data_IF_642840417473
#
_entry.id   IF_642840417473
#
_cell.length_a   1.000
_cell.length_b   1.000
_cell.length_c   1.000
_cell.angle_alpha   90.00
_cell.angle_beta   90.00
_cell.angle_gamma   90.00
#
_symmetry.space_group_name_H-M   'P 1'
#
loop_
_entity.id
_entity.type
_entity.pdbx_description
1 polymer ?
#
# COMPACT_ATOMS: atom_id res chain seq x y z
N UNK A 1 5.50 18.51 16.86
CA UNK A 1 4.91 17.17 17.30
C UNK A 1 4.92 17.13 18.63
N UNK A 2 3.52 16.65 19.25
CA UNK A 2 3.40 16.35 20.89
C UNK A 2 3.65 15.36 21.33
N UNK A 3 5.30 14.81 21.31
CA UNK A 3 5.83 13.83 22.08
C UNK A 3 4.95 12.93 22.79
N UNK A 4 4.53 13.75 23.74
CA UNK A 4 3.19 12.93 24.93
C UNK A 4 2.29 11.39 24.02
N UNK A 5 1.76 11.80 22.57
CA UNK A 5 1.17 10.89 21.91
C UNK A 5 1.67 9.47 21.61
N UNK A 6 3.43 9.49 21.78
CA UNK A 6 3.75 8.20 21.53
C UNK A 6 4.00 7.66 22.84
N UNK A 7 3.26 8.46 23.79
CA UNK A 7 3.20 7.60 24.95
C UNK A 7 1.41 6.46 25.11
N UNK A 8 1.03 6.96 23.94
CA UNK A 8 -0.05 5.65 23.77
C UNK A 8 -0.10 4.83 23.26
N UNK A 9 0.20 3.61 23.98
CA UNK A 9 -0.12 2.08 23.22
C UNK A 9 -0.64 1.71 22.02
N UNK A 10 -1.95 2.70 21.51
CA UNK A 10 -2.83 2.24 20.29
C UNK A 10 -1.75 2.83 19.37
N UNK A 11 -1.07 4.17 19.64
CA UNK A 11 0.12 4.94 18.93
C UNK A 11 1.06 4.60 18.45
N UNK A 12 1.78 3.70 19.30
CA UNK A 12 2.93 3.06 19.08
C UNK A 12 3.22 2.04 18.03
N UNK A 13 1.94 1.47 17.95
CA UNK A 13 1.52 0.22 17.25
C UNK A 13 0.87 0.66 16.08
N UNK A 14 -0.10 1.56 15.88
CA UNK A 14 -0.14 2.41 14.19
C UNK A 14 0.58 3.06 13.75
N UNK A 15 1.61 4.27 14.42
CA UNK A 15 2.94 4.52 13.44
C UNK A 15 3.39 3.72 12.66
N UNK A 16 4.18 2.64 13.13
CA UNK A 16 4.98 1.87 12.55
C UNK A 16 4.16 1.05 11.85
N UNK A 17 2.81 0.71 11.85
CA UNK A 17 2.04 -0.13 11.31
C UNK A 17 1.50 0.45 10.03
N UNK A 18 1.05 1.68 10.02
CA UNK A 18 1.28 2.71 8.71
C UNK A 18 2.29 3.04 8.14
N UNK A 19 3.03 3.34 8.60
CA UNK A 19 4.76 3.57 7.98
C UNK A 19 4.99 2.74 6.84
N UNK A 20 4.81 0.96 7.60
CA UNK A 20 5.38 -0.08 6.53
C UNK A 20 4.46 -0.26 5.81
N UNK A 21 2.84 -0.34 6.07
CA UNK A 21 1.97 -0.44 5.03
C UNK A 21 1.95 0.68 3.89
N UNK A 22 2.49 2.01 4.70
CA UNK A 22 3.05 2.90 3.40
C UNK A 22 4.06 2.90 2.00
N UNK A 23 4.95 2.19 2.68
CA UNK A 23 5.80 1.53 1.61
C UNK A 23 5.34 0.55 0.96
N UNK A 24 4.70 -0.21 1.41
CA UNK A 24 4.20 -1.29 0.07
C UNK A 24 3.21 -0.51 -0.40
N UNK A 25 2.07 0.48 -0.35
CA UNK A 25 1.44 0.81 -1.12
C UNK A 25 1.80 2.19 -2.04
N UNK A 26 2.71 2.82 -1.58
CA UNK A 26 3.76 3.63 -2.27
C UNK A 26 4.32 3.05 -4.22
N UNK A 27 5.01 2.16 -3.33
CA UNK A 27 5.95 0.89 -3.91
C UNK A 27 4.80 0.32 -5.42
N UNK A 28 3.68 0.17 -4.58
CA UNK A 28 2.49 -0.48 -5.88
C UNK A 28 2.09 0.68 -6.53
N UNK A 29 1.89 2.06 -6.11
CA UNK A 29 1.14 2.98 -7.00
C UNK A 29 2.21 3.26 -7.67
N UNK A 30 3.78 2.89 -7.51
CA UNK A 30 5.28 3.29 -8.90
C UNK A 30 4.94 2.38 -9.85
N UNK A 31 4.96 0.98 -9.50
CA UNK A 31 5.91 0.01 -10.00
C UNK A 31 4.61 -0.68 -10.77
N UNK A 32 3.57 -0.67 -10.28
CA UNK A 32 2.76 -1.44 -11.28
C UNK A 32 2.05 -1.02 -11.93
N UNK A 33 1.74 0.60 -12.26
CA UNK A 33 1.76 1.13 -14.06
C UNK A 33 2.71 0.82 -14.69
N UNK A 34 4.38 1.15 -13.91
CA UNK A 34 5.25 0.79 -15.08
C UNK A 34 5.65 -0.41 -15.78
N UNK A 35 4.96 -1.68 -14.71
CA UNK A 35 4.70 -3.22 -15.54
C UNK A 35 4.00 -2.79 -16.39
N UNK A 36 2.68 -2.58 -16.37
CA UNK A 36 1.66 -2.56 -17.51
C UNK A 36 2.06 -2.00 -18.55
N UNK A 37 2.69 -0.66 -18.76
CA UNK A 37 3.27 -0.04 -19.33
C UNK A 37 3.64 -1.09 -20.40
N UNK A 38 5.12 -1.37 -19.77
CA UNK A 38 6.36 -1.95 -20.42
C UNK A 38 5.51 -3.34 -21.56
N UNK A 39 4.44 -3.98 -20.45
CA UNK A 39 4.24 -5.35 -20.86
C UNK A 39 3.02 -5.66 -21.55
N UNK A 40 2.09 -4.71 -21.43
CA UNK A 40 1.04 -4.30 -22.72
C UNK A 40 1.41 -3.33 -23.22
N UNK A 41 2.18 -2.30 -23.18
CA UNK A 41 2.27 -1.10 -24.04
C UNK A 41 1.21 -0.45 -24.09
N UNK A 42 0.63 -0.12 -23.10
CA UNK A 42 -0.81 0.78 -23.04
C UNK A 42 -0.22 1.97 -23.02
N UNK A 43 -1.31 2.83 -22.98
CA UNK A 43 -0.50 4.91 -22.83
C UNK A 43 -0.33 4.80 -21.69
N UNK A 44 -0.14 5.98 -21.17
CA UNK A 44 0.24 6.48 -19.85
C UNK A 44 -1.36 6.75 -19.19
N UNK A 45 -2.27 7.11 -20.12
CA UNK A 45 -3.46 7.16 -19.69
C UNK A 45 -4.78 6.35 -19.16
N UNK A 46 -4.49 4.91 -20.07
CA UNK A 46 -5.00 3.30 -19.92
C UNK A 46 -4.19 3.12 -19.03
N UNK A 47 -3.37 3.00 -19.08
CA UNK A 47 -2.25 2.19 -17.79
C UNK A 47 -3.12 3.02 -16.03
N UNK A 48 -3.62 4.04 -16.24
CA UNK A 48 -4.80 4.78 -15.05
C UNK A 48 -5.93 3.83 -14.73
N UNK A 49 -6.43 3.71 -16.30
CA UNK A 49 -7.90 2.66 -16.27
C UNK A 49 -7.65 1.60 -15.48
N UNK A 50 -6.45 0.58 -15.70
CA UNK A 50 -5.72 -0.58 -15.14
C UNK A 50 -5.66 -0.29 -14.03
N UNK A 51 -5.66 0.98 -13.34
CA UNK A 51 -5.59 0.84 -11.86
C UNK A 51 -6.83 0.71 -10.74
N UNK A 52 -8.13 0.50 -11.88
CA UNK A 52 -9.30 0.38 -11.25
C UNK A 52 -9.55 -0.66 -10.31
N UNK A 53 -9.14 -1.60 -10.20
CA UNK A 53 -9.00 -2.91 -9.55
C UNK A 53 -8.47 -2.48 -8.28
N UNK A 54 -7.56 -2.01 -7.95
CA UNK A 54 -6.95 -1.17 -6.72
C UNK A 54 -8.10 -0.19 -6.04
N UNK A 55 -8.32 1.04 -6.43
CA UNK A 55 -9.68 1.90 -6.49
C UNK A 55 -11.12 0.81 -6.04
N UNK A 56 -11.20 -0.28 -6.92
CA UNK A 56 -12.40 -0.87 -6.48
C UNK A 56 -12.12 -1.71 -5.14
N UNK A 57 -10.76 -2.47 -4.94
CA UNK A 57 -10.84 -2.66 -3.71
C UNK A 57 -10.49 -1.79 -1.95
N UNK A 58 -10.06 -0.71 -2.44
CA UNK A 58 -9.51 0.01 -1.67
C UNK A 58 -11.24 0.96 -1.26
N UNK A 59 -11.69 0.80 -2.31
CA UNK A 59 -13.55 1.67 -1.71
C UNK A 59 -14.42 0.28 -0.97
N UNK A 60 -14.22 -0.86 -1.67
CA UNK A 60 -15.13 -1.60 -0.78
C UNK A 60 -15.12 -2.00 0.43
N UNK A 61 -13.72 -2.25 0.69
CA UNK A 61 -12.86 -2.36 1.99
C UNK A 61 -12.78 -1.35 2.98
N UNK A 62 -12.75 0.25 2.60
CA UNK A 62 -13.12 0.83 3.46
C UNK A 62 -14.40 1.43 3.79
N UNK A 63 -15.60 1.03 2.93
CA UNK A 63 -16.86 1.75 3.20
C UNK A 63 -17.27 -0.18 3.97
N UNK A 64 -16.99 -0.90 3.95
CA UNK A 64 -16.60 -2.30 4.76
C UNK A 64 -16.24 -2.29 6.13
N UNK A 65 -15.13 -1.97 6.06
CA UNK A 65 -15.02 -2.16 7.33
C UNK A 65 -15.00 -0.94 7.85
N UNK A 66 -15.66 0.51 8.00
CA UNK A 66 -16.25 1.33 8.59
C UNK A 66 -17.36 1.01 8.72
N UNK A 67 -18.42 0.56 7.88
CA UNK A 67 -19.67 0.21 8.36
C UNK A 67 -19.58 -1.00 9.09
N UNK A 68 -18.67 -2.27 9.54
CA UNK A 68 -18.51 -3.42 10.10
C UNK A 68 -18.28 -2.97 11.54
N UNK A 69 -17.28 -1.94 11.59
CA UNK A 69 -16.39 -1.41 13.40
C UNK A 69 -18.09 -0.46 13.74
N UNK A 70 -18.19 0.77 12.78
CA UNK A 70 -19.46 0.91 13.49
C UNK A 70 -20.40 -0.46 14.36
N UNK A 71 -20.85 -0.71 13.63
CA UNK A 71 -22.12 -1.68 14.15
C UNK A 71 -21.49 -2.77 14.86
N UNK A 72 -20.27 -3.28 15.14
CA UNK A 72 -19.65 -4.02 15.92
C UNK A 72 -18.68 -3.55 17.31
N UNK A 73 -18.61 -2.17 17.18
CA UNK A 73 -18.43 -1.81 18.46
C UNK A 73 -16.57 -1.79 17.92
N UNK A 74 -15.98 -2.71 16.98
CA UNK A 74 -14.47 -3.29 17.23
C UNK A 74 -14.21 -2.97 16.00
N UNK A 75 -12.30 -2.92 16.25
CA UNK A 75 -11.73 -2.48 14.74
C UNK A 75 -10.40 -3.22 14.70
N UNK A 76 -9.99 -4.16 15.87
CA UNK A 76 -8.57 -5.06 16.22
C UNK A 76 -8.74 -6.14 14.81
N UNK A 77 -9.50 -6.44 14.47
CA UNK A 77 -9.28 -7.30 13.44
C UNK A 77 -9.35 -6.77 12.06
N UNK A 78 -9.90 -5.63 11.80
CA UNK A 78 -9.67 -5.12 9.82
C UNK A 78 -8.39 -4.87 9.93
N UNK A 79 -7.36 -4.21 10.57
CA UNK A 79 -5.84 -3.83 10.18
C UNK A 79 -5.06 -5.38 10.01
N UNK A 80 -5.72 -6.12 10.97
CA UNK A 80 -5.12 -7.40 10.52
C UNK A 80 -5.65 -8.53 9.06
N UNK A 81 -6.90 -8.34 8.97
CA UNK A 81 -7.32 -8.82 7.51
C UNK A 81 -7.10 -7.90 6.45
N UNK A 82 -6.74 -7.17 6.79
CA UNK A 82 -5.85 -5.91 5.62
C UNK A 82 -4.42 -5.99 5.25
N UNK A 83 -3.62 -6.73 6.42
CA UNK A 83 -2.60 -6.94 6.62
C UNK A 83 -2.37 -8.25 5.39
N UNK A 84 -3.22 -9.19 5.98
CA UNK A 84 -2.98 -10.30 5.38
C UNK A 84 -3.16 -10.25 3.80
N UNK A 85 -4.91 -9.21 3.76
CA UNK A 85 -5.01 -9.66 2.04
C UNK A 85 -3.87 -9.02 1.54
N UNK A 86 -3.27 -7.88 1.73
CA UNK A 86 -2.05 -6.76 1.37
C UNK A 86 -0.46 -7.97 0.99
N UNK A 87 -0.56 -8.63 2.02
CA UNK A 87 0.75 -9.85 1.96
C UNK A 87 0.17 -10.89 0.77
N UNK A 88 -0.90 -11.52 0.35
CA UNK A 88 -1.81 -12.23 -0.57
C UNK A 88 -1.72 -11.11 -1.93
N UNK A 89 -2.22 -9.92 -1.72
CA UNK A 89 -1.38 -9.33 -3.19
C UNK A 89 -0.42 -8.95 -3.17
N UNK A 90 1.15 -9.29 -2.53
CA UNK A 90 2.28 -9.26 -2.71
C UNK A 90 2.66 -10.00 -3.47
N UNK A 91 2.19 -11.36 -2.88
CA UNK A 91 2.51 -12.73 -3.81
C UNK A 91 1.74 -12.64 -4.73
N UNK A 92 0.64 -12.77 -5.15
CA UNK A 92 0.17 -12.59 -6.88
C UNK A 92 1.01 -11.51 -7.61
N UNK A 93 0.90 -10.70 -7.00
CA UNK A 93 2.31 -9.74 -7.87
C UNK A 93 3.75 -10.52 -8.19
N UNK A 94 4.08 -11.24 -7.57
CA UNK A 94 5.46 -11.56 -7.44
C UNK A 94 5.34 -12.99 -8.21
N UNK A 95 4.33 -13.31 -8.41
CA UNK A 95 4.14 -14.70 -9.97
C UNK A 95 3.95 -13.63 -11.60
N UNK A 96 3.45 -12.80 -11.31
CA UNK A 96 3.35 -12.23 -12.62
C UNK A 96 3.87 -12.30 -13.78
N UNK A 97 5.48 -12.63 -14.01
CA UNK A 97 6.42 -12.95 -14.94
C UNK A 97 6.20 -14.57 -14.88
N UNK A 98 6.20 -15.32 -13.60
CA UNK A 98 6.51 -16.62 -14.11
C UNK A 98 5.28 -17.60 -14.49
N UNK A 99 4.39 -16.98 -14.89
CA UNK A 99 3.00 -18.56 -14.95
C UNK A 99 2.52 -17.68 -15.96
N UNK A 100 1.96 -18.22 -17.05
CA UNK A 100 0.87 -17.99 -18.23
C UNK A 100 -0.50 -17.22 -17.51
N UNK A 101 -0.37 -17.01 -16.15
CA UNK A 101 -1.77 -16.43 -15.71
C UNK A 101 -1.37 -14.85 -15.45
N UNK A 102 0.02 -14.30 -16.15
CA UNK A 102 0.87 -12.99 -15.59
C UNK A 102 -0.19 -11.82 -15.56
N UNK A 103 -1.16 -11.35 -16.41
CA UNK A 103 -1.75 -10.38 -16.24
C UNK A 103 -3.23 -10.19 -14.86
N UNK A 104 -3.43 -11.87 -15.26
CA UNK A 104 -4.73 -12.55 -14.08
C UNK A 104 -3.87 -12.37 -12.67
N UNK A 105 -3.05 -12.42 -12.88
CA UNK A 105 -2.45 -12.20 -11.26
C UNK A 105 -2.23 -11.42 -10.74
N UNK A 106 -2.01 -9.78 -11.79
CA UNK A 106 -1.60 -8.78 -11.87
C UNK A 106 -3.01 -8.17 -11.38
N UNK A 107 -4.12 -8.13 -12.32
CA UNK A 107 -5.68 -7.79 -11.36
C UNK A 107 -5.65 -8.13 -10.06
N UNK A 108 -5.86 -9.41 -10.06
CA UNK A 108 -6.51 -10.10 -8.86
C UNK A 108 -5.38 -9.71 -7.69
N UNK A 109 -3.79 -9.81 -7.86
CA UNK A 109 -3.28 -9.33 -7.19
C UNK A 109 -3.59 -7.54 -6.82
N UNK A 110 -3.61 -6.64 -7.40
CA UNK A 110 -4.18 -5.73 -7.37
C UNK A 110 -5.12 -5.17 -6.39
N UNK A 111 -6.82 -5.81 -6.77
CA UNK A 111 -7.71 -5.90 -5.85
C UNK A 111 -7.32 -6.34 -4.24
N UNK A 112 -6.57 -7.67 -3.95
CA UNK A 112 -6.13 -7.46 -2.85
C UNK A 112 -5.08 -6.40 -1.77
N UNK A 113 -4.65 -6.07 -2.59
CA UNK A 113 -3.57 -4.94 -2.39
C UNK A 113 -4.68 -3.87 -1.63
N UNK A 114 -5.46 -3.38 -3.02
CA UNK A 114 -6.96 -2.22 -2.38
C UNK A 114 -7.78 -2.92 -1.51
N UNK A 115 -8.25 -3.74 -1.04
CA UNK A 115 -8.51 -4.34 0.17
C UNK A 115 -7.52 -4.30 1.23
N UNK A 116 -6.51 -4.42 1.02
CA UNK A 116 -5.39 -4.41 2.37
C UNK A 116 -5.51 -2.86 2.87
N UNK A 117 -5.43 -2.31 1.64
CA UNK A 117 -4.93 -0.76 1.85
C UNK A 117 -5.96 -0.19 2.72
N UNK A 118 -7.60 -0.78 1.92
CA UNK A 118 -8.83 -0.49 2.30
C UNK A 118 -9.46 -0.41 3.96
N UNK A 119 -8.47 -1.67 3.95
CA UNK A 119 -8.77 -2.43 6.06
C UNK A 119 -7.78 -1.77 6.77
N UNK A 120 -6.77 -1.38 6.46
CA UNK A 120 -5.50 -0.75 7.44
C UNK A 120 -6.07 0.82 7.28
N UNK A 121 -6.04 1.33 6.47
CA UNK A 121 -5.64 2.85 6.64
C UNK A 121 -7.02 3.61 7.28
N UNK A 122 -8.32 3.29 6.98
CA UNK A 122 -9.63 4.13 7.72
C UNK A 122 -9.12 3.62 9.09
N UNK A 123 -9.16 2.07 9.37
CA UNK A 123 -9.10 1.71 10.76
C UNK A 123 -7.94 2.02 11.59
N UNK A 124 -6.79 2.34 11.16
CA UNK A 124 -5.79 2.98 12.03
C UNK A 124 -5.79 4.71 12.31
N UNK A 125 -6.87 5.59 11.40
CA UNK A 125 -6.86 6.60 11.42
C UNK A 125 -8.10 6.60 12.73
N UNK A 126 -9.04 5.75 12.72
CA UNK A 126 -9.96 5.57 13.72
C UNK A 126 -9.72 4.92 15.08
N UNK A 127 -8.70 3.85 15.29
CA UNK A 127 -8.10 3.88 16.02
C UNK A 127 -7.45 4.28 16.83
N UNK A 128 -6.60 5.20 16.19
CA UNK A 128 -5.66 6.65 16.97
C UNK A 128 -6.34 7.65 17.29
N UNK A 129 -7.55 8.20 16.56
CA UNK A 129 -8.40 8.77 16.71
C UNK A 129 -9.57 8.48 18.36
N UNK A 130 -9.75 7.69 18.13
CA UNK A 130 -10.49 7.00 19.57
C UNK A 130 -9.35 6.80 20.96
N UNK A 131 -8.08 6.87 20.90
CA UNK A 131 -7.34 6.93 21.65
C UNK A 131 -6.98 8.49 22.28
N UNK A 132 -7.43 9.84 21.74
CA UNK A 132 -6.79 10.52 21.64
C UNK A 132 -8.09 11.71 22.43
N UNK A 133 -7.56 12.54 23.68
CA UNK A 133 -9.19 13.55 23.75
C UNK A 133 -8.87 14.11 22.25
N UNK A 134 -9.92 14.88 22.46
CA UNK A 134 -10.53 15.60 21.22
C UNK A 134 -10.08 17.05 20.77
N UNK A 135 -8.94 17.83 21.51
CA UNK A 135 -7.81 18.95 21.65
C UNK A 135 -6.57 17.98 20.84
N UNK A 136 -6.27 16.54 20.48
CA UNK A 136 -5.51 15.80 19.86
C UNK A 136 -5.58 15.59 18.55
N UNK A 137 -7.11 15.39 18.02
CA UNK A 137 -7.59 14.55 16.82
C UNK A 137 -6.84 15.51 15.57
N UNK A 138 -6.14 16.73 15.77
CA UNK A 138 -6.05 16.84 14.56
C UNK A 138 -4.08 16.54 14.38
N UNK A 139 -3.78 16.51 16.09
CA UNK A 139 -1.86 16.27 15.81
C UNK A 139 -2.17 15.00 15.35
N UNK A 140 -3.11 13.71 15.87
CA UNK A 140 -2.77 13.10 15.76
C UNK A 140 -2.90 12.27 14.16
N UNK A 141 -4.02 12.76 13.67
CA UNK A 141 -4.38 12.43 12.52
C UNK A 141 -2.60 13.15 11.56
N UNK A 142 -2.27 14.18 11.45
CA UNK A 142 -1.32 14.70 10.86
C UNK A 142 0.07 13.58 11.59
N UNK A 143 0.44 13.39 12.69
CA UNK A 143 1.11 12.29 12.81
C UNK A 143 1.24 10.74 12.32
N UNK A 144 -0.19 10.11 11.93
CA UNK A 144 -0.14 9.15 10.95
C UNK A 144 -0.32 9.51 9.44
N UNK A 145 -0.69 10.68 9.04
CA UNK A 145 -0.22 10.65 7.86
C UNK A 145 0.81 11.20 7.18
N UNK A 146 1.94 11.69 8.60
CA UNK A 146 3.04 12.07 7.79
C UNK A 146 4.09 10.44 7.85
N UNK A 147 3.77 9.45 9.21
CA UNK A 147 4.47 8.62 9.25
C UNK A 147 4.13 7.58 7.57
N UNK A 148 3.01 7.25 7.59
CA UNK A 148 2.29 6.40 6.39
C UNK A 148 3.13 7.20 4.59
N UNK A 149 3.37 8.90 4.66
CA UNK A 149 4.39 9.09 3.77
C UNK A 149 5.89 8.92 4.00
N UNK A 150 6.20 9.53 5.34
CA UNK A 150 7.60 8.96 5.73
C UNK A 150 8.01 7.73 5.03
N UNK A 151 7.33 6.57 5.94
CA UNK A 151 7.18 4.92 5.25
C UNK A 151 7.48 4.66 3.65
N UNK A 152 6.19 5.49 3.08
CA UNK A 152 5.65 5.50 1.49
C UNK A 152 7.30 6.00 0.83
N UNK A 153 7.85 7.25 0.81
CA UNK A 153 8.93 7.84 0.82
C UNK A 153 9.97 6.70 0.29
N UNK A 154 10.60 6.44 2.11
CA UNK A 154 11.61 5.87 2.41
C UNK A 154 11.86 4.55 1.01
N UNK A 155 10.34 3.73 1.48
CA UNK A 155 9.98 2.47 0.90
C UNK A 155 10.26 2.70 -1.01
N UNK A 156 9.56 3.90 -1.52
CA UNK A 156 9.85 3.75 -2.88
C UNK A 156 11.21 4.06 -3.10
N UNK A 157 12.06 5.26 -2.54
CA UNK A 157 13.00 5.12 -2.44
C UNK A 157 14.38 3.72 -2.26
N UNK A 158 13.83 2.74 -1.62
CA UNK A 158 14.67 1.57 -1.43
C UNK A 158 14.23 0.45 -2.54
N UNK A 159 13.06 0.56 -3.01
CA UNK A 159 12.82 -0.63 -3.80
C UNK A 159 12.95 0.01 -5.53
N UNK A 160 13.29 1.50 -5.78
CA UNK A 160 13.98 2.22 -6.70
C UNK A 160 15.32 1.44 -6.76
N UNK A 161 15.83 2.22 -5.96
CA UNK A 161 17.51 1.51 -5.80
C UNK A 161 17.58 0.23 -5.74
N UNK A 162 16.38 -1.08 -5.37
CA UNK A 162 16.59 -2.33 -5.53
C UNK A 162 16.80 -2.43 -7.48
N UNK A 163 15.34 -1.96 -8.04
CA UNK A 163 14.96 -2.08 -8.89
C UNK A 163 16.35 -1.53 -10.29
N UNK A 164 16.89 -0.02 -9.62
CA UNK A 164 17.62 -0.04 -10.69
C UNK A 164 19.09 -0.94 -10.63
N UNK A 165 19.72 -1.20 -9.74
CA UNK A 165 20.85 -2.27 -9.20
C UNK A 165 20.72 -3.46 -10.32
N UNK A 166 19.32 -3.99 -10.28
CA UNK A 166 18.80 -5.25 -11.43
C UNK A 166 19.18 -4.93 -12.82
N UNK A 167 18.80 -3.51 -13.18
CA UNK A 167 18.25 -3.56 -14.55
C UNK A 167 19.78 -2.19 -14.76
N UNK A 168 21.04 -1.93 -14.46
CA UNK A 168 21.86 -0.72 -14.59
C UNK A 168 22.54 -1.91 -15.56
N UNK A 169 22.91 -1.68 -16.55
CA UNK A 169 24.01 -2.27 -17.05
C UNK A 169 23.16 -3.23 -18.16
N UNK A 170 22.37 -3.50 -18.36
CA UNK A 170 21.16 -4.49 -19.12
C UNK A 170 20.22 -3.72 -19.83
N UNK A 171 19.89 -2.44 -19.52
CA UNK A 171 18.72 -1.69 -20.36
C UNK A 171 18.95 -0.26 -20.11
N UNK A 172 18.94 0.17 -21.53
CA UNK A 172 19.20 1.83 -21.55
C UNK A 172 18.48 2.26 -20.76
N UNK A 173 19.18 3.61 -20.45
CA UNK A 173 18.09 4.58 -19.04
C UNK A 173 16.91 4.64 -19.86
N UNK A 174 17.21 5.41 -20.81
CA UNK A 174 15.93 5.88 -21.95
C UNK A 174 14.50 5.28 -21.78
N UNK A 175 15.13 4.18 -22.09
CA UNK A 175 14.07 2.52 -22.30
C UNK A 175 12.79 2.85 -20.95
N UNK A 176 13.70 2.88 -19.91
CA UNK A 176 13.09 2.99 -18.21
C UNK A 176 12.51 4.26 -18.30
N UNK A 177 12.59 5.37 -19.13
CA UNK A 177 11.98 6.94 -18.79
C UNK A 177 10.99 6.65 -19.91
N UNK A 178 10.74 6.17 -20.98
CA UNK A 178 10.06 5.55 -21.44
C UNK A 178 9.19 4.07 -22.21
N UNK A 179 8.96 3.16 -21.00
CA UNK A 179 8.73 2.01 -21.02
C UNK A 179 7.92 1.53 -22.59
N UNK A 180 6.83 2.64 -22.91
CA UNK A 180 5.86 2.28 -23.82
C UNK A 180 7.03 2.10 -25.54
N UNK A 181 8.75 2.92 -25.30
CA UNK A 181 9.16 3.26 -26.54
C UNK A 181 9.19 1.51 -26.57
N UNK A 182 9.60 0.46 -25.81
CA UNK A 182 10.41 -0.47 -25.58
C UNK A 182 9.19 -1.65 -26.85
N UNK A 183 8.14 -1.42 -26.88
CA UNK A 183 7.69 -2.13 -27.96
C UNK A 183 8.31 -1.60 -29.57
N UNK A 184 8.48 -0.87 -29.63
CA UNK A 184 9.04 0.57 -31.08
C UNK A 184 10.40 -0.09 -31.43
N UNK A 185 10.94 -1.16 -30.12
CA UNK A 185 12.10 -1.70 -30.57
C UNK A 185 12.13 -2.61 -32.07
N UNK A 186 13.13 -2.60 -32.77
CA UNK A 186 12.44 -3.27 -34.63
C UNK A 186 13.14 -4.76 -33.66
N UNK A 187 14.18 -4.92 -33.03
CA UNK A 187 15.09 -6.23 -33.02
C UNK A 187 14.13 -7.26 -31.79
N UNK A 188 13.62 -7.72 -32.72
CA UNK A 188 12.81 -8.88 -31.79
C UNK A 188 13.26 -9.45 -30.15
N UNK A 189 14.39 -10.15 -30.54
CA UNK A 189 15.32 -10.75 -29.62
C UNK A 189 15.96 -9.78 -28.59
N UNK A 190 16.26 -8.09 -28.70
CA UNK A 190 16.34 -7.36 -27.56
C UNK A 190 15.39 -6.66 -26.83
N UNK A 191 14.22 -6.77 -28.07
CA UNK A 191 12.71 -6.30 -27.56
C UNK A 191 12.51 -7.15 -26.09
N UNK A 192 12.38 -8.52 -26.42
CA UNK A 192 12.24 -9.33 -25.11
C UNK A 192 13.34 -9.66 -24.34
N UNK A 193 14.14 -9.77 -24.07
CA UNK A 193 15.68 -9.32 -23.91
C UNK A 193 15.23 -8.47 -22.17
N UNK A 194 15.05 -7.10 -23.06
CA UNK A 194 14.67 -5.54 -22.52
C UNK A 194 13.17 -5.74 -21.37
N UNK A 195 12.33 -6.53 -22.11
CA UNK A 195 11.02 -6.96 -21.54
C UNK A 195 11.15 -8.28 -19.73
N UNK A 196 12.26 -9.11 -20.41
CA UNK A 196 12.17 -10.12 -19.80
C UNK A 196 13.31 -9.58 -18.05
N UNK A 197 13.99 -8.70 -18.67
CA UNK A 197 15.16 -8.09 -17.43
C UNK A 197 14.18 -6.96 -16.84
N UNK A 198 13.38 -6.70 -17.17
CA UNK A 198 12.07 -5.15 -16.04
C UNK A 198 11.39 -6.20 -15.70
N UNK A 199 10.68 -6.96 -16.33
CA UNK A 199 9.41 -8.01 -15.74
C UNK A 199 10.16 -8.60 -14.40
N UNK A 200 11.37 -9.55 -14.78
CA UNK A 200 11.99 -9.97 -14.04
C UNK A 200 12.34 -9.17 -12.30
N UNK A 201 12.68 -8.15 -12.93
CA UNK A 201 13.58 -6.80 -11.98
C UNK A 201 12.08 -6.42 -10.91
N UNK A 202 11.01 -5.87 -11.67
CA UNK A 202 9.46 -5.71 -10.97
C UNK A 202 9.38 -6.80 -10.00
N UNK A 203 8.83 -8.09 -10.61
CA UNK A 203 8.95 -9.31 -9.89
C UNK A 203 9.65 -9.39 -8.47
N UNK A 204 10.99 -9.23 -8.76
CA UNK A 204 11.63 -9.20 -7.66
C UNK A 204 11.67 -7.77 -6.29
N UNK A 205 10.99 -7.03 -6.94
CA UNK A 205 10.60 -6.26 -6.16
C UNK A 205 9.12 -6.57 -4.90
N UNK A 206 8.10 -6.97 -5.86
CA UNK A 206 7.39 -7.73 -5.03
C UNK A 206 7.68 -8.63 -4.30
N UNK A 207 8.78 -9.52 -4.32
CA UNK A 207 9.08 -10.90 -3.24
C UNK A 207 9.71 -10.14 -2.24
N UNK A 208 10.45 -8.71 -2.92
CA UNK A 208 11.12 -8.09 -0.68
C UNK A 208 9.93 -7.50 -0.77
N UNK A 209 9.02 -7.31 -0.88
CA UNK A 209 7.86 -6.87 -0.84
C UNK A 209 7.13 -7.57 0.08
N UNK A 210 6.86 -8.96 0.39
CA UNK A 210 6.47 -9.95 0.98
C UNK A 210 7.12 -10.16 2.39
N UNK A 211 8.23 -9.97 2.58
CA UNK A 211 8.88 -9.87 4.47
C UNK A 211 7.98 -8.51 5.06
N UNK A 212 8.01 -7.36 4.02
CA UNK A 212 7.27 -6.03 4.55
C UNK A 212 5.96 -6.36 5.02
N UNK A 213 5.42 -6.80 4.55
CA UNK A 213 3.68 -7.15 4.36
C UNK A 213 3.93 -8.12 6.00
N UNK A 214 4.63 -9.01 5.88
CA UNK A 214 4.90 -9.97 6.97
C UNK A 214 4.93 -9.20 8.33
N UNK A 215 5.88 -8.30 8.50
CA UNK A 215 5.84 -7.34 9.47
C UNK A 215 4.91 -6.42 9.73
N UNK A 216 3.82 -5.95 8.63
CA UNK A 216 2.80 -5.44 9.08
C UNK A 216 2.06 -6.39 9.80
N UNK A 217 1.57 -7.58 9.21
CA UNK A 217 0.44 -8.48 9.66
C UNK A 217 1.46 -8.74 10.97
N UNK A 218 2.49 -8.74 12.01
CA UNK A 218 2.51 -9.05 12.94
C UNK A 218 2.24 -7.59 14.04
N UNK A 219 2.86 -6.60 13.26
CA UNK A 219 2.74 -5.28 14.27
C UNK A 219 1.05 -4.99 13.92
N UNK A 220 0.50 -5.22 13.04
CA UNK A 220 -1.45 -5.06 13.40
C UNK A 220 -1.94 -6.16 14.58
N UNK A 221 -1.06 -7.41 14.81
CA UNK A 221 -1.44 -8.56 15.80
C UNK A 221 -1.87 -7.95 17.00
N UNK A 222 -0.84 -7.14 17.60
CA UNK A 222 -0.51 -6.24 18.04
C UNK A 222 -1.45 -4.87 18.83
N UNK A 223 -2.18 -4.54 18.06
CA UNK A 223 -3.00 -3.45 17.92
C UNK A 223 -3.58 -3.88 19.01
N UNK A 224 -4.06 -2.88 20.31
CA UNK A 224 -5.17 -2.97 21.35
C UNK A 224 -6.24 -2.91 20.95
N UNK A 225 -7.18 -3.35 21.40
CA UNK A 225 -8.58 -3.80 21.41
C UNK A 225 -9.57 -2.69 22.43
N UNK A 226 -9.28 -1.53 22.02
CA UNK A 226 -10.37 -0.48 22.85
C UNK A 226 -11.91 -0.36 22.28
N UNK A 227 -12.87 -0.49 23.14
CA UNK A 227 -14.11 -0.22 22.93
C UNK A 227 -14.02 1.24 21.96
N UNK A 228 -15.15 2.14 20.74
CA UNK A 228 -15.14 2.76 20.32
C UNK A 228 -16.27 3.67 21.39
N UNK A 229 -15.16 5.24 21.63
CA UNK A 229 -15.75 6.16 22.17
C UNK A 229 -17.28 6.30 21.33
N UNK A 230 -18.68 6.03 22.26
CA UNK A 230 -19.81 6.07 21.48
C UNK A 230 -20.53 7.93 21.72
N UNK A 231 -19.70 8.67 22.30
CA UNK A 231 -19.90 10.06 21.64
C UNK A 231 -18.22 11.17 21.54
N UNK A 232 -18.61 11.70 20.31
CA UNK A 232 -17.15 12.53 19.98
C UNK A 232 -17.26 13.84 20.48
N UNK A 233 -18.96 13.90 21.44
CA UNK A 233 -19.11 15.05 22.36
C UNK A 233 -17.76 16.38 22.38
N UNK A 234 -18.01 17.30 22.01
CA UNK A 234 -17.06 18.18 22.58
C UNK A 234 -17.89 18.78 23.99
N UNK A 235 -17.74 18.94 24.79
CA UNK A 235 -17.69 18.87 26.47
C UNK A 235 -19.14 20.30 25.83
N UNK A 236 -20.31 20.13 26.05
CA UNK A 236 -20.98 21.04 26.11
C UNK A 236 -20.82 22.27 26.91
N UNK A 237 -20.36 23.53 26.15
CA UNK A 237 -20.16 24.83 26.56
C UNK A 237 -21.34 25.42 27.04
N UNK A 238 -21.41 25.10 28.67
CA UNK A 238 -22.86 25.12 29.59
C UNK A 238 -22.10 27.19 29.49
N UNK A 239 -23.15 27.75 28.34
CA UNK A 239 -23.26 29.27 28.79
C UNK A 239 -24.30 29.37 29.94
N UNK A 240 -23.65 29.44 30.93
CA UNK A 240 -24.31 30.41 31.72
C UNK A 240 -24.07 31.80 32.25
#
# INVERSE_FOLDING_TARGET
MPLHLFKIDVIRVTVPLVAFAGTIIYGANAFIPLFLQAVTGVSPTNSGLLLIPIMAGVTIASVGTGRLTTRTGTYRHWPILGAVSLAIGMVLLSLMSDSGLGMTAALVGMVFVGLGIGGIMPTCTLATQNAVDWKDLGAVSAVITFFRSLGGVVGLAAFGALLNSRITGKVDENLLRAPREIKNIPDVELRERVLDVLSSGLTFLYKVAIPVAIIVIVIATKLPARPLRQTTGAPTVNTD
#
